data_IF_390340463861
#
_entry.id   IF_390340463861
#
_cell.length_a   1.000
_cell.length_b   1.000
_cell.length_c   1.000
_cell.angle_alpha   90.00
_cell.angle_beta   90.00
_cell.angle_gamma   90.00
#
_symmetry.space_group_name_H-M   'P 1'
#
loop_
_entity.id
_entity.type
_entity.pdbx_description
1 polymer ?
#
# COMPACT_ATOMS: atom_id res chain seq x y z
N UNK A 1 -11.75 -23.62 23.10
CA UNK A 1 -11.82 -22.54 22.05
C UNK A 1 -10.44 -22.03 21.88
N UNK A 2 -9.32 -22.92 21.97
CA UNK A 2 -8.00 -22.15 22.41
C UNK A 2 -7.15 -22.48 20.70
N UNK A 3 -7.87 -22.76 19.85
CA UNK A 3 -6.73 -22.88 18.42
C UNK A 3 -7.66 -21.57 17.30
N UNK A 4 -8.11 -20.49 17.33
CA UNK A 4 -8.24 -18.91 16.42
C UNK A 4 -7.26 -18.40 16.80
N UNK A 5 -6.85 -18.22 18.04
CA UNK A 5 -5.66 -17.40 18.49
C UNK A 5 -4.48 -17.87 17.97
N UNK A 6 -4.01 -19.10 18.13
CA UNK A 6 -2.75 -19.68 17.79
C UNK A 6 -2.38 -19.59 16.49
N UNK A 7 -3.23 -19.24 15.58
CA UNK A 7 -2.76 -19.37 13.90
C UNK A 7 -2.02 -17.94 13.30
N UNK A 8 -2.56 -16.82 14.61
CA UNK A 8 -1.92 -15.12 14.63
C UNK A 8 -0.73 -14.65 14.70
N UNK A 9 -0.53 -15.56 15.72
CA UNK A 9 0.94 -15.34 16.40
C UNK A 9 1.92 -15.40 15.50
N UNK A 10 1.42 -16.86 14.93
CA UNK A 10 2.66 -17.93 14.04
C UNK A 10 2.78 -16.84 12.92
N UNK A 11 1.59 -16.54 12.17
CA UNK A 11 1.55 -15.95 10.76
C UNK A 11 2.41 -14.37 11.22
N UNK A 12 2.19 -13.92 12.25
CA UNK A 12 3.14 -12.73 12.01
C UNK A 12 4.40 -12.65 12.53
N UNK A 13 4.62 -13.65 13.36
CA UNK A 13 5.93 -14.37 13.26
C UNK A 13 7.17 -14.47 12.42
N UNK A 14 6.28 -15.43 11.54
CA UNK A 14 6.71 -15.68 10.22
C UNK A 14 6.84 -13.96 9.16
N UNK A 15 6.04 -13.09 9.75
CA UNK A 15 6.03 -11.83 8.83
C UNK A 15 7.05 -11.32 8.90
N UNK A 16 7.58 -11.40 10.31
CA UNK A 16 8.44 -10.43 11.14
C UNK A 16 10.04 -10.63 10.23
N UNK A 17 10.17 -11.65 9.64
CA UNK A 17 11.00 -12.81 9.29
C UNK A 17 11.19 -12.40 7.96
N UNK A 18 9.95 -12.65 7.46
CA UNK A 18 9.47 -12.16 6.02
C UNK A 18 10.02 -10.90 5.57
N UNK A 19 9.50 -9.87 5.97
CA UNK A 19 9.89 -8.69 6.02
C UNK A 19 11.07 -8.18 6.49
N UNK A 20 12.04 -8.63 7.13
CA UNK A 20 13.40 -8.49 7.72
C UNK A 20 14.12 -8.82 6.35
N UNK A 21 13.71 -10.34 5.51
CA UNK A 21 14.57 -11.19 4.61
C UNK A 21 14.05 -9.94 2.63
N UNK A 22 13.30 -9.41 3.10
CA UNK A 22 12.70 -8.33 1.95
C UNK A 22 13.38 -7.25 1.89
N UNK A 23 13.78 -6.13 3.27
CA UNK A 23 14.49 -5.50 3.57
C UNK A 23 16.26 -5.56 3.39
N UNK A 24 16.98 -6.35 3.32
CA UNK A 24 17.93 -7.26 3.20
C UNK A 24 18.03 -6.74 1.56
N UNK A 25 17.06 -7.46 0.65
CA UNK A 25 17.03 -7.89 -0.82
C UNK A 25 17.28 -6.19 -0.94
N UNK A 26 16.54 -5.17 -0.56
CA UNK A 26 16.84 -4.19 -1.05
C UNK A 26 17.98 -3.14 -0.96
N UNK A 27 18.78 -3.41 0.19
CA UNK A 27 19.97 -3.20 0.58
C UNK A 27 21.12 -3.06 -0.36
N UNK A 28 20.98 -4.50 -0.89
CA UNK A 28 21.64 -4.67 -2.57
C UNK A 28 20.90 -4.02 -3.73
N UNK A 29 20.22 -2.61 -3.64
CA UNK A 29 19.71 -2.30 -4.64
C UNK A 29 20.52 -1.39 -5.21
N UNK A 30 21.87 -1.96 -6.17
CA UNK A 30 23.03 -1.43 -7.25
C UNK A 30 22.74 -1.76 -8.14
N UNK A 31 22.65 -1.41 -9.52
CA UNK A 31 22.28 -1.65 -10.61
C UNK A 31 22.50 -0.67 -11.58
N UNK A 32 23.60 -0.25 -11.93
CA UNK A 32 23.77 0.72 -13.56
C UNK A 32 22.69 0.06 -14.18
N UNK A 33 21.99 0.84 -14.35
CA UNK A 33 20.97 1.15 -15.75
C UNK A 33 21.16 1.51 -16.98
N UNK A 34 21.11 1.05 -18.49
CA UNK A 34 21.14 1.50 -19.40
C UNK A 34 20.82 2.92 -19.79
N UNK A 35 21.89 4.03 -20.42
CA UNK A 35 21.27 5.21 -20.17
C UNK A 35 20.27 5.30 -21.35
N UNK A 36 20.39 4.91 -22.23
CA UNK A 36 19.67 4.45 -23.55
C UNK A 36 17.55 3.74 -23.17
N UNK A 37 17.52 3.58 -22.33
CA UNK A 37 15.99 2.93 -21.96
C UNK A 37 15.39 4.31 -21.09
N UNK A 38 14.26 4.28 -21.56
CA UNK A 38 12.86 4.96 -20.24
C UNK A 38 12.74 4.40 -19.36
N UNK A 39 13.70 4.62 -18.52
CA UNK A 39 13.94 3.93 -16.70
C UNK A 39 13.04 5.11 -16.13
N UNK A 40 12.20 5.51 -16.43
CA UNK A 40 11.36 6.53 -15.91
C UNK A 40 9.96 5.85 -14.92
N UNK A 41 9.51 4.75 -15.29
CA UNK A 41 8.63 3.64 -14.53
C UNK A 41 9.53 3.20 -13.40
N UNK A 42 10.91 2.50 -13.73
CA UNK A 42 11.50 1.73 -12.75
C UNK A 42 12.25 3.35 -11.40
N UNK A 43 12.57 4.41 -11.86
CA UNK A 43 12.66 5.01 -10.93
C UNK A 43 11.68 6.22 -10.23
N UNK A 44 10.66 5.97 -10.07
CA UNK A 44 9.31 6.02 -9.53
C UNK A 44 8.83 5.71 -8.77
N UNK A 45 8.94 3.66 -9.41
CA UNK A 45 8.30 2.68 -8.84
C UNK A 45 9.86 2.54 -7.27
N UNK A 46 11.11 3.04 -7.37
CA UNK A 46 12.49 2.46 -6.75
C UNK A 46 11.55 3.28 -5.54
N UNK A 47 11.38 4.65 -5.39
CA UNK A 47 10.88 6.30 -4.27
C UNK A 47 9.74 4.99 -4.47
N UNK A 48 8.78 5.10 -4.77
CA UNK A 48 7.20 4.34 -4.13
C UNK A 48 7.79 3.20 -3.17
N UNK A 49 8.59 2.23 -3.47
CA UNK A 49 8.92 0.90 -2.54
C UNK A 49 9.80 1.54 -1.63
N UNK A 50 10.80 2.04 -1.83
CA UNK A 50 11.31 2.71 -1.00
C UNK A 50 10.84 3.09 0.22
N UNK A 51 9.87 4.21 0.20
CA UNK A 51 8.57 4.63 0.81
C UNK A 51 7.84 3.93 1.74
N UNK A 52 7.35 2.91 0.78
CA UNK A 52 6.50 1.90 1.17
C UNK A 52 7.07 0.88 2.62
N UNK A 53 8.52 0.28 1.82
CA UNK A 53 8.98 -0.29 3.19
C UNK A 53 8.97 0.39 4.36
N UNK A 54 9.55 1.84 4.38
CA UNK A 54 9.37 2.62 5.93
C UNK A 54 7.70 2.19 6.26
N UNK A 55 6.28 2.31 5.79
CA UNK A 55 5.48 1.96 6.06
C UNK A 55 5.54 0.61 6.93
N UNK A 56 5.68 0.03 6.11
CA UNK A 56 5.74 -1.58 6.51
C UNK A 56 6.49 -1.91 7.84
N UNK A 57 7.79 -1.03 7.96
CA UNK A 57 8.62 -1.04 9.08
C UNK A 57 7.55 -0.10 10.34
N UNK A 58 6.87 0.89 10.20
CA UNK A 58 6.36 1.72 11.01
C UNK A 58 4.82 0.70 11.10
N UNK A 59 3.95 0.27 10.48
CA UNK A 59 3.03 -1.27 10.89
C UNK A 59 3.66 -2.42 11.96
N UNK A 60 4.84 -2.23 11.81
CA UNK A 60 5.34 -3.58 12.41
C UNK A 60 5.78 -2.94 13.86
N UNK A 61 6.31 -1.96 14.03
CA UNK A 61 6.87 -0.62 15.60
C UNK A 61 5.70 -0.65 16.41
N UNK A 62 4.28 -0.57 15.59
CA UNK A 62 3.21 0.23 15.85
C UNK A 62 2.54 -1.14 16.56
N UNK A 63 2.45 -1.85 15.81
CA UNK A 63 1.71 -3.39 15.96
C UNK A 63 2.53 -4.02 17.41
N UNK A 64 3.85 -4.13 17.29
CA UNK A 64 5.03 -4.40 18.55
C UNK A 64 4.50 -3.99 19.99
N UNK A 65 3.26 -2.89 19.72
CA UNK A 65 3.79 -1.65 21.34
C UNK A 65 2.25 -1.23 21.42
N UNK A 66 1.42 -2.55 20.94
CA UNK A 66 -0.12 -2.23 20.78
C UNK A 66 -1.02 -1.47 20.19
N UNK A 67 -0.68 -0.73 19.31
CA UNK A 67 -1.08 0.30 18.21
C UNK A 67 -1.36 -0.33 16.70
N UNK A 68 -1.88 -1.74 16.83
CA UNK A 68 -1.82 -2.18 15.81
C UNK A 68 -3.77 -1.51 15.14
N UNK A 69 -4.11 -1.02 15.87
CA UNK A 69 -6.07 -0.44 15.12
C UNK A 69 -5.26 1.16 14.31
N UNK A 70 -4.16 1.76 15.04
CA UNK A 70 -3.37 2.85 14.89
C UNK A 70 -2.87 2.85 13.72
N UNK A 71 -2.57 1.38 13.25
CA UNK A 71 -1.42 1.28 11.91
C UNK A 71 -2.11 0.91 10.78
N UNK A 72 -4.00 1.60 10.86
CA UNK A 72 -4.75 1.50 9.80
C UNK A 72 -4.12 2.63 8.67
N UNK A 73 -3.75 3.65 8.69
CA UNK A 73 -3.19 4.67 7.84
C UNK A 73 -1.68 4.15 7.26
N UNK A 74 -1.35 3.48 7.85
CA UNK A 74 -0.44 2.92 7.12
C UNK A 74 -0.39 1.42 6.61
N UNK A 75 -1.51 0.79 7.13
CA UNK A 75 -1.63 -0.60 5.95
C UNK A 75 -2.69 0.53 5.14
N UNK A 76 -3.19 1.24 5.05
CA UNK A 76 -4.13 2.17 3.75
C UNK A 76 -2.54 2.62 2.55
N UNK A 77 -1.56 3.32 3.10
CA UNK A 77 -0.60 4.05 2.23
C UNK A 77 0.06 2.18 1.84
N UNK A 78 0.53 1.42 2.33
CA UNK A 78 1.12 0.23 1.53
C UNK A 78 -0.16 -0.69 0.73
N UNK A 79 -0.94 -0.46 0.75
CA UNK A 79 -1.46 -0.51 -0.42
C UNK A 79 -1.94 0.14 -1.43
N UNK A 80 -1.90 1.71 -1.01
CA UNK A 80 -1.79 2.80 -2.68
C UNK A 80 -0.40 2.10 -3.27
N UNK A 81 0.67 2.39 -2.32
CA UNK A 81 1.88 2.00 -3.38
C UNK A 81 2.03 0.72 -3.82
N UNK A 82 1.81 -0.20 -3.15
CA UNK A 82 1.69 -1.61 -3.93
C UNK A 82 1.10 -1.41 -5.19
N UNK A 83 -0.19 -0.71 -5.22
CA UNK A 83 -0.61 -0.78 -6.29
C UNK A 83 -0.09 -0.03 -7.63
N UNK A 84 0.14 1.36 -7.13
CA UNK A 84 1.25 2.43 -8.16
C UNK A 84 2.19 1.51 -8.53
N UNK A 85 3.24 0.82 -8.07
CA UNK A 85 4.16 -0.38 -8.40
C UNK A 85 3.59 -1.17 -9.21
N UNK A 86 2.99 -1.70 -9.08
CA UNK A 86 2.37 -2.73 -9.73
C UNK A 86 1.49 -2.20 -11.50
N UNK A 87 0.81 -0.99 -11.55
CA UNK A 87 0.97 0.30 -12.39
C UNK A 87 1.89 0.06 -13.17
N UNK A 88 2.67 0.80 -12.24
CA UNK A 88 4.20 0.88 -13.00
C UNK A 88 4.76 -0.26 -13.72
N UNK A 89 4.36 -1.28 -13.62
CA UNK A 89 5.26 -2.64 -13.88
C UNK A 89 4.74 -3.11 -15.28
N UNK A 90 3.10 -2.93 -15.75
CA UNK A 90 1.82 -3.41 -16.16
C UNK A 90 1.91 -2.37 -17.42
N UNK A 91 1.88 -1.18 -16.71
CA UNK A 91 1.68 -0.42 -18.16
C UNK A 91 2.79 1.08 -18.11
N UNK A 92 4.14 0.85 -17.43
CA UNK A 92 5.45 1.15 -18.17
C UNK A 92 5.27 2.74 -18.39
N UNK A 93 5.82 3.29 -19.03
CA UNK A 93 5.34 5.07 -19.20
C UNK A 93 4.51 5.69 -18.88
N UNK A 94 3.48 4.94 -19.90
CA UNK A 94 1.78 5.70 -19.68
C UNK A 94 1.12 6.01 -18.42
N UNK A 95 1.90 5.10 -17.31
CA UNK A 95 1.53 4.86 -15.65
C UNK A 95 2.06 6.36 -15.26
N UNK A 96 3.73 6.62 -15.63
CA UNK A 96 3.95 7.92 -14.85
C UNK A 96 3.82 9.15 -15.77
N UNK A 97 3.53 9.12 -17.05
CA UNK A 97 2.86 9.90 -17.53
C UNK A 97 1.59 10.53 -16.63
N UNK A 98 0.57 9.87 -16.71
CA UNK A 98 -0.45 9.63 -15.96
C UNK A 98 -0.10 10.42 -14.42
N UNK A 99 0.47 9.57 -13.52
CA UNK A 99 0.67 9.81 -12.53
C UNK A 99 1.69 11.69 -12.26
N UNK A 100 2.47 12.26 -13.32
CA UNK A 100 2.82 13.52 -13.89
C UNK A 100 1.92 14.36 -13.94
N UNK A 101 0.28 13.86 -14.44
CA UNK A 101 -0.79 14.89 -14.03
C UNK A 101 -1.44 15.01 -13.33
N UNK A 102 -1.26 13.92 -12.66
CA UNK A 102 -1.88 13.98 -11.47
C UNK A 102 -1.36 14.91 -10.55
N UNK A 103 -0.03 14.93 -10.52
CA UNK A 103 1.55 15.56 -9.78
C UNK A 103 1.20 17.01 -10.40
N UNK A 104 0.90 17.58 -11.69
CA UNK A 104 0.15 18.70 -12.05
C UNK A 104 -0.71 19.54 -11.37
N UNK A 105 -1.99 18.74 -11.24
CA UNK A 105 -3.35 18.71 -10.61
C UNK A 105 -2.91 19.21 -9.20
N UNK A 106 -2.21 18.05 -8.18
CA UNK A 106 -2.34 18.52 -7.15
C UNK A 106 -1.23 19.71 -6.67
N UNK A 107 -0.28 19.84 -7.65
CA UNK A 107 0.86 21.69 -6.73
C UNK A 107 -0.01 22.40 -7.67
N UNK A 108 -0.79 22.39 -8.64
CA UNK A 108 -1.71 23.51 -8.77
C UNK A 108 -2.74 23.88 -7.26
N UNK A 109 -3.14 22.29 -6.99
CA UNK A 109 -4.25 23.00 -5.55
C UNK A 109 -3.15 23.64 -4.20
N UNK A 110 -2.14 22.79 -4.51
CA UNK A 110 -1.82 23.59 -3.41
C UNK A 110 -1.03 24.43 -3.07
N UNK A 111 -0.51 25.51 -4.58
CA UNK A 111 -0.36 26.54 -4.74
C UNK A 111 -1.70 27.51 -4.58
N UNK A 112 -2.53 27.25 -4.70
CA UNK A 112 -3.91 27.92 -4.88
C UNK A 112 -4.44 28.08 -3.20
N UNK A 113 -3.88 26.84 -2.61
CA UNK A 113 -4.38 26.80 -1.21
C UNK A 113 -3.22 27.79 -0.64
N UNK A 114 -1.61 27.58 -0.54
CA UNK A 114 -1.01 28.59 0.00
C UNK A 114 -0.95 29.97 -0.50
N UNK A 115 -1.69 30.62 -1.43
CA UNK A 115 -2.02 31.73 -1.96
C UNK A 115 -3.02 32.35 -1.47
N UNK A 116 -3.91 31.50 -0.86
CA UNK A 116 -5.04 32.09 -0.01
C UNK A 116 -4.63 32.34 1.43
N UNK A 117 -4.16 30.77 1.92
CA UNK A 117 -3.60 31.31 3.38
C UNK A 117 -1.73 32.14 3.36
N UNK A 118 -1.58 32.79 2.47
CA UNK A 118 -0.78 33.57 2.59
C UNK A 118 0.66 33.21 3.02
N UNK A 119 0.89 31.84 2.85
CA UNK A 119 2.14 31.21 2.95
C UNK A 119 3.09 31.53 1.88
N UNK A 120 4.28 31.82 2.41
CA UNK A 120 5.51 31.33 1.52
C UNK A 120 6.27 29.99 1.32
N UNK A 121 5.92 30.11 0.31
CA UNK A 121 6.72 28.71 -1.10
C UNK A 121 7.64 28.75 -1.80
N UNK A 122 8.27 27.93 -2.73
CA UNK A 122 9.31 27.75 -2.85
C UNK A 122 8.45 27.34 -4.82
N UNK A 123 8.29 28.44 -5.88
CA UNK A 123 7.49 28.38 -7.02
C UNK A 123 8.63 27.29 -7.94
N UNK A 124 9.56 27.08 -7.82
CA UNK A 124 9.91 26.48 -8.89
C UNK A 124 9.68 24.83 -9.06
N UNK A 125 9.36 24.16 -8.36
CA UNK A 125 8.66 22.78 -8.58
C UNK A 125 7.50 23.08 -9.10
N UNK A 126 6.55 23.53 -8.54
CA UNK A 126 5.33 23.59 -8.99
C UNK A 126 5.29 24.27 -10.39
N UNK A 127 6.12 25.66 -10.85
CA UNK A 127 6.08 26.37 -12.19
C UNK A 127 6.94 24.84 -13.11
N UNK A 128 7.73 24.18 -12.35
CA UNK A 128 8.49 23.48 -13.80
C UNK A 128 7.54 22.46 -14.01
N UNK A 129 6.33 21.76 -13.10
CA UNK A 129 5.34 20.76 -13.40
C UNK A 129 4.22 21.61 -14.11
N UNK A 130 3.60 23.11 -13.62
CA UNK A 130 3.05 22.97 -14.98
C UNK A 130 3.16 23.54 -16.45
N UNK A 131 4.74 23.77 -16.60
CA UNK A 131 4.89 23.82 -17.83
C UNK A 131 5.23 22.49 -18.80
N UNK A 132 5.30 21.63 -17.45
CA UNK A 132 5.21 20.10 -18.86
C UNK A 132 4.13 19.92 -19.51
N UNK A 133 4.45 19.29 -20.42
CA UNK A 133 3.51 18.89 -21.73
C UNK A 133 3.21 17.32 -21.38
N UNK A 134 2.07 17.14 -21.01
CA UNK A 134 1.82 15.52 -20.63
C UNK A 134 0.71 15.31 -22.21
N UNK A 135 0.96 14.46 -23.01
CA UNK A 135 -0.04 13.69 -23.28
C UNK A 135 -1.07 12.94 -22.57
N UNK A 136 -2.35 12.72 -23.65
CA UNK A 136 -3.49 12.03 -22.62
C UNK A 136 -3.26 10.62 -23.54
N UNK A 137 -3.15 9.61 -22.37
CA UNK A 137 -3.17 8.14 -23.15
C UNK A 137 -3.90 7.46 -21.86
N UNK A 138 -4.54 6.23 -22.52
CA UNK A 138 -5.81 5.21 -22.00
C UNK A 138 -5.66 5.11 -20.54
N UNK A 139 -4.43 5.03 -20.08
CA UNK A 139 -3.68 4.99 -18.55
C UNK A 139 -4.53 6.03 -17.68
N UNK A 140 -4.56 7.46 -18.26
CA UNK A 140 -5.09 8.32 -17.54
C UNK A 140 -6.79 8.00 -16.62
N UNK A 141 -7.44 7.00 -17.26
CA UNK A 141 -8.52 5.98 -16.37
C UNK A 141 -8.15 5.89 -14.96
N UNK A 142 -6.82 5.53 -14.70
CA UNK A 142 -6.60 5.43 -13.31
C UNK A 142 -5.27 6.36 -12.44
N UNK A 143 -6.05 7.76 -12.81
CA UNK A 143 -5.28 8.71 -12.18
C UNK A 143 -6.08 8.59 -10.55
N UNK A 144 -7.01 8.79 -10.44
CA UNK A 144 -7.86 8.27 -9.04
C UNK A 144 -7.65 6.65 -8.98
N UNK A 145 -7.73 6.83 -7.70
CA UNK A 145 -6.99 4.97 -7.07
C UNK A 145 -7.83 3.97 -7.03
N UNK A 146 -9.70 4.22 -7.13
CA UNK A 146 -10.30 3.23 -7.34
C UNK A 146 -10.74 2.61 -8.37
N UNK A 147 -10.48 3.11 -9.47
CA UNK A 147 -10.70 2.38 -11.06
C UNK A 147 -8.87 1.61 -11.17
N UNK A 148 -8.15 1.95 -10.23
CA UNK A 148 -6.71 0.91 -10.11
C UNK A 148 -6.64 -0.12 -9.46
N UNK A 149 -7.54 -0.19 -7.96
CA UNK A 149 -7.91 -1.36 -7.39
C UNK A 149 -8.89 -2.32 -7.96
N UNK A 150 -10.03 -1.04 -8.37
CA UNK A 150 -10.78 -2.52 -9.45
C UNK A 150 -10.16 -3.59 -10.34
N UNK A 151 -9.23 -3.02 -11.16
CA UNK A 151 -8.48 -3.68 -12.44
C UNK A 151 -7.68 -4.70 -11.53
N UNK A 152 -7.04 -4.15 -10.25
CA UNK A 152 -6.38 -5.10 -9.84
C UNK A 152 -7.00 -6.35 -8.59
N UNK A 153 -8.31 -5.93 -8.27
CA UNK A 153 -8.97 -6.91 -8.06
C UNK A 153 -10.14 -6.94 -6.71
N UNK A 154 -11.19 -7.28 -6.87
CA UNK A 154 -12.15 -6.62 -5.68
C UNK A 154 -11.64 -6.79 -3.93
N UNK A 155 -10.85 -7.70 -3.75
CA UNK A 155 -10.74 -7.93 -2.63
C UNK A 155 -9.75 -6.49 -2.05
N UNK A 156 -8.99 -6.26 -2.87
CA UNK A 156 -7.96 -5.25 -2.61
C UNK A 156 -8.43 -3.59 -2.22
N UNK A 157 -9.68 -3.64 -3.04
CA UNK A 157 -10.18 -2.50 -2.97
C UNK A 157 -11.41 -2.61 -1.45
N UNK A 158 -12.14 -3.85 -1.61
CA UNK A 158 -12.69 -3.91 -0.09
C UNK A 158 -11.58 -3.42 0.88
N UNK A 159 -10.54 -4.66 1.05
CA UNK A 159 -9.84 -4.12 2.09
C UNK A 159 -9.39 -2.47 2.58
N UNK A 160 -9.13 -2.02 1.03
CA UNK A 160 -8.32 -0.39 1.23
C UNK A 160 -9.79 0.47 1.13
N UNK A 161 -10.92 -0.12 1.18
CA UNK A 161 -12.56 0.97 1.94
C UNK A 161 -11.94 0.57 3.42
N UNK A 162 -11.77 -0.92 3.79
CA UNK A 162 -12.33 -0.75 5.51
C UNK A 162 -10.67 0.63 5.78
N UNK A 163 -9.64 0.19 5.56
CA UNK A 163 -8.82 1.02 6.05
C UNK A 163 -9.05 2.38 5.97
N UNK A 164 -9.26 2.31 4.72
CA UNK A 164 -9.75 4.12 4.41
C UNK A 164 -10.81 4.07 6.11
N UNK A 165 -11.84 3.47 6.71
CA UNK A 165 -12.91 4.02 7.17
C UNK A 165 -11.95 4.21 8.77
N UNK A 166 -10.86 3.52 8.85
CA UNK A 166 -10.34 3.69 10.33
C UNK A 166 -8.93 4.27 10.33
N UNK A 167 -8.64 4.77 8.97
CA UNK A 167 -7.38 5.95 9.21
C UNK A 167 -8.32 7.44 9.45
N UNK A 168 -9.71 7.99 9.18
CA UNK A 168 -10.37 8.68 8.63
C UNK A 168 -11.12 9.15 10.39
N UNK A 169 -11.48 10.06 10.21
CA UNK A 169 -12.55 10.54 11.77
C UNK A 169 -13.96 9.91 10.84
N UNK A 170 -14.15 8.99 11.02
CA UNK A 170 -15.25 8.43 10.81
C UNK A 170 -16.44 7.80 12.26
N UNK A 171 -17.37 7.40 11.73
CA UNK A 171 -17.73 6.57 12.90
C UNK A 171 -17.90 5.01 13.16
N UNK A 172 -16.81 4.71 12.16
CA UNK A 172 -16.95 3.24 12.08
C UNK A 172 -14.97 3.20 13.01
N UNK A 173 -14.12 4.13 13.04
CA UNK A 173 -13.01 4.50 13.79
C UNK A 173 -13.64 4.78 15.23
N UNK A 174 -14.29 5.59 15.82
CA UNK A 174 -14.91 6.50 16.85
C UNK A 174 -15.50 4.94 17.49
N UNK A 175 -16.68 4.02 16.86
CA UNK A 175 -17.39 2.93 17.42
C UNK A 175 -16.32 1.72 17.99
N UNK A 176 -14.77 1.97 17.48
CA UNK A 176 -14.13 1.06 18.89
C UNK A 176 -13.64 1.43 19.58
N UNK A 177 -14.50 2.73 20.56
CA UNK A 177 -14.02 3.17 21.59
C UNK A 177 -14.98 3.44 22.01
N UNK A 178 -16.20 3.40 21.82
CA UNK A 178 -17.67 3.14 22.84
C UNK A 178 -18.21 1.95 22.46
N UNK A 179 -19.68 1.58 23.18
CA UNK A 179 -20.13 0.51 23.11
C UNK A 179 -21.49 0.93 23.48
N UNK A 180 -22.42 1.49 22.25
CA UNK A 180 -23.62 2.32 22.52
C UNK A 180 -25.08 0.82 22.77
N UNK A 181 -24.40 -0.46 23.19
CA UNK A 181 -25.85 -1.15 22.25
C UNK A 181 -26.67 -1.77 23.86
N UNK A 182 -26.23 -1.22 24.93
CA UNK A 182 -27.37 -1.82 25.59
C UNK A 182 -27.84 -0.38 26.00
N UNK A 183 -29.60 -0.32 26.58
CA UNK A 183 -30.76 0.51 25.87
C UNK A 183 -30.00 1.59 27.00
N UNK A 184 -29.49 1.21 28.49
CA UNK A 184 -29.40 2.62 29.40
C UNK A 184 -28.07 2.24 30.01
N UNK A 185 -27.25 2.16 28.81
CA UNK A 185 -25.36 2.67 29.42
C UNK A 185 -25.03 3.00 27.77
N UNK A 186 -23.63 3.80 28.28
CA UNK A 186 -22.79 3.75 27.25
C UNK A 186 -21.49 3.23 27.80
N UNK A 187 -20.91 2.46 27.69
CA UNK A 187 -19.49 2.35 27.80
C UNK A 187 -18.06 2.88 26.93
N UNK A 188 -17.40 3.35 27.77
CA UNK A 188 -16.24 4.24 26.54
C UNK A 188 -14.97 3.23 26.72
N UNK A 189 -14.40 3.15 25.79
CA UNK A 189 -12.80 2.47 26.14
C UNK A 189 -11.88 3.07 25.62
N UNK A 190 -10.52 3.19 26.96
CA UNK A 190 -9.50 3.84 26.19
C UNK A 190 -8.51 3.39 24.79
N UNK A 191 -9.17 1.59 25.01
CA UNK A 191 -8.63 1.24 23.22
C UNK A 191 -9.16 0.50 23.02
N UNK A 192 -8.97 0.65 21.89
CA UNK A 192 -10.11 -0.18 20.31
C UNK A 192 -10.38 -1.29 20.59
N UNK A 193 -11.20 -1.43 20.88
CA UNK A 193 -12.81 -3.02 21.56
C UNK A 193 -13.14 -2.96 20.26
N UNK A 194 -13.15 -4.48 19.59
CA UNK A 194 -13.79 -4.80 19.05
C UNK A 194 -14.83 -5.71 19.26
N UNK A 195 -16.28 -5.94 18.59
CA UNK A 195 -17.52 -6.62 19.24
C UNK A 195 -17.17 -8.14 19.39
N UNK A 196 -17.16 -8.76 20.03
CA UNK A 196 -17.06 -10.46 20.20
C UNK A 196 -17.41 -11.27 18.55
N UNK A 197 -16.42 -11.48 18.24
CA UNK A 197 -16.66 -12.46 16.50
C UNK A 197 -16.20 -11.76 15.36
N UNK A 198 -15.99 -10.74 15.53
CA UNK A 198 -15.39 -9.28 14.56
C UNK A 198 -14.01 -9.51 14.49
N UNK A 199 -13.43 -10.05 12.98
CA UNK A 199 -11.86 -9.86 13.13
C UNK A 199 -10.93 -8.14 13.55
N UNK A 200 -10.16 -8.25 14.25
CA UNK A 200 -9.78 -7.48 14.77
C UNK A 200 -8.62 -7.38 13.42
N UNK A 201 -8.73 -6.39 12.56
CA UNK A 201 -7.59 -5.96 11.80
C UNK A 201 -6.28 -5.65 12.04
N UNK A 202 -6.04 -5.34 13.47
CA UNK A 202 -4.68 -5.20 14.28
C UNK A 202 -4.19 -6.94 13.78
N UNK A 203 -4.86 -7.51 14.25
CA UNK A 203 -4.13 -9.33 14.33
C UNK A 203 -3.31 -9.95 13.62
N UNK A 204 -3.57 -9.29 12.10
CA UNK A 204 -2.72 -9.77 11.35
C UNK A 204 -1.94 -8.31 10.70
N UNK A 205 -1.73 -7.17 11.52
CA UNK A 205 -0.89 -6.35 10.53
C UNK A 205 0.01 -6.57 10.04
N UNK A 206 1.29 -7.14 10.76
CA UNK A 206 2.45 -7.74 10.45
C UNK A 206 2.26 -8.70 9.23
N UNK A 207 1.73 -9.52 9.18
CA UNK A 207 1.35 -10.32 7.71
C UNK A 207 0.90 -9.63 6.54
N UNK A 208 0.11 -8.66 6.80
CA UNK A 208 -0.52 -7.73 5.65
C UNK A 208 0.33 -7.08 5.01
N UNK A 209 1.09 -6.11 5.64
CA UNK A 209 2.02 -5.43 6.01
C UNK A 209 3.12 -5.89 4.54
N UNK A 210 3.67 -7.40 5.11
CA UNK A 210 4.53 -8.93 4.86
C UNK A 210 3.71 -9.12 3.26
N UNK A 211 2.67 -9.39 3.36
CA UNK A 211 1.82 -9.73 1.52
C UNK A 211 1.86 -8.67 0.53
N UNK A 212 1.85 -7.52 1.01
CA UNK A 212 1.57 -6.40 -0.16
C UNK A 212 2.73 -5.88 -0.12
N UNK A 213 4.48 -5.92 0.75
CA UNK A 213 5.60 -5.29 0.42
C UNK A 213 5.65 -6.26 -0.63
N UNK A 214 5.89 -7.65 -0.34
CA UNK A 214 6.27 -9.05 -1.07
C UNK A 214 5.64 -8.86 -2.72
N UNK A 215 4.00 -8.41 -2.70
CA UNK A 215 3.26 -8.27 -4.05
C UNK A 215 4.21 -7.08 -4.50
N UNK A 216 4.75 -6.14 -3.69
CA UNK A 216 5.14 -4.35 -4.86
C UNK A 216 6.54 -4.80 -5.06
N UNK A 217 7.26 -5.92 -4.55
CA UNK A 217 8.60 -5.98 -4.76
C UNK A 217 8.78 -7.06 -6.19
N UNK A 218 7.70 -7.85 -6.18
CA UNK A 218 7.40 -8.93 -7.08
C UNK A 218 7.27 -7.85 -8.68
N UNK A 219 6.03 -6.88 -8.40
CA UNK A 219 6.12 -6.58 -9.55
C UNK A 219 7.09 -5.21 -9.76
N UNK A 220 7.94 -4.85 -8.70
CA UNK A 220 9.29 -4.01 -9.08
C UNK A 220 10.37 -5.06 -9.46
N UNK A 221 10.27 -6.02 -9.22
CA UNK A 221 11.30 -6.94 -9.81
C UNK A 221 11.24 -7.26 -11.50
N UNK A 222 10.12 -7.08 -11.78
CA UNK A 222 9.21 -7.16 -13.25
C UNK A 222 9.62 -5.70 -14.12
N UNK A 223 10.15 -4.91 -13.53
CA UNK A 223 10.83 -3.58 -14.08
C UNK A 223 12.81 -3.68 -13.91
N UNK A 224 13.00 -4.36 -13.57
CA UNK A 224 14.38 -5.17 -13.11
C UNK A 224 14.89 -5.72 -14.45
N UNK A 225 15.98 -5.57 -15.24
CA UNK A 225 16.59 -6.64 -15.96
C UNK A 225 16.84 -8.18 -15.69
N UNK A 226 16.36 -8.85 -16.27
CA UNK A 226 16.60 -10.38 -15.55
C UNK A 226 16.00 -10.67 -14.40
N UNK A 227 14.99 -9.47 -13.78
CA UNK A 227 14.57 -10.10 -12.54
C UNK A 227 15.09 -10.97 -11.49
N UNK A 228 16.24 -10.05 -10.94
CA UNK A 228 17.21 -10.86 -10.15
C UNK A 228 16.59 -11.64 -9.13
N UNK A 229 15.30 -10.75 -8.35
CA UNK A 229 14.75 -11.52 -7.15
C UNK A 229 13.72 -12.55 -7.36
N UNK A 230 13.66 -13.24 -8.80
CA UNK A 230 12.73 -14.24 -8.64
C UNK A 230 12.75 -15.30 -7.84
N UNK A 231 13.98 -15.67 -7.62
CA UNK A 231 14.11 -16.54 -6.79
C UNK A 231 14.22 -17.01 -5.38
N UNK A 232 14.49 -15.40 -5.02
CA UNK A 232 14.60 -14.97 -3.49
C UNK A 232 13.11 -14.76 -3.19
N UNK A 233 12.39 -14.41 -3.83
CA UNK A 233 10.84 -13.89 -3.21
C UNK A 233 10.38 -14.93 -3.56
N UNK A 234 10.27 -15.97 -4.09
CA UNK A 234 9.87 -17.65 -3.95
C UNK A 234 9.94 -17.88 -2.90
N UNK A 235 11.23 -17.80 -2.90
CA UNK A 235 11.85 -18.63 -0.92
C UNK A 235 11.59 -17.73 -0.09
N UNK A 236 11.31 -16.93 0.10
CA UNK A 236 11.08 -15.67 0.88
C UNK A 236 9.37 -15.95 1.41
N UNK A 237 8.76 -16.27 0.21
CA UNK A 237 7.25 -16.41 0.35
C UNK A 237 6.84 -17.49 1.22
N UNK A 238 7.59 -18.79 0.41
CA UNK A 238 7.74 -19.95 0.92
C UNK A 238 7.92 -20.62 2.29
N UNK A 239 9.02 -19.93 3.01
CA UNK A 239 9.72 -19.98 4.23
C UNK A 239 9.10 -18.68 4.84
N UNK A 240 8.93 -18.16 4.99
CA UNK A 240 8.07 -17.05 5.73
C UNK A 240 6.19 -16.96 5.50
N UNK A 241 5.68 -17.98 5.26
CA UNK A 241 4.18 -17.94 5.64
C UNK A 241 3.39 -17.38 4.19
N UNK A 242 3.61 -17.01 2.94
CA UNK A 242 2.84 -17.13 1.87
C UNK A 242 2.62 -17.80 0.81
N UNK A 243 3.12 -19.22 1.38
CA UNK A 243 2.57 -19.93 0.60
C UNK A 243 1.17 -20.33 0.23
N UNK A 244 0.45 -20.39 0.63
CA UNK A 244 -1.10 -20.09 0.57
C UNK A 244 -1.83 -19.01 0.09
N UNK A 245 -1.03 -17.85 -0.01
CA UNK A 245 -2.02 -16.35 -0.36
C UNK A 245 -1.97 -16.65 -2.31
N UNK A 246 -3.18 -16.68 -2.56
CA UNK A 246 -3.55 -16.81 -4.27
C UNK A 246 -2.34 -16.45 -4.48
N UNK A 247 -2.01 -16.57 -5.62
CA UNK A 247 -0.63 -16.25 -6.25
C UNK A 247 -1.38 -15.68 -7.47
N UNK A 248 -2.97 -15.11 -7.79
CA UNK A 248 -3.13 -14.26 -8.73
C UNK A 248 -4.38 -13.63 -7.96
N UNK A 249 -4.11 -12.16 -7.53
CA UNK A 249 -4.90 -11.49 -7.96
C UNK A 249 -4.64 -10.83 -9.09
N UNK A 250 -5.23 -11.36 -10.15
CA UNK A 250 -5.40 -11.37 -11.61
C UNK A 250 -7.02 -11.07 -11.16
N UNK A 251 -7.81 -9.97 -12.67
CA UNK A 251 -9.10 -10.30 -12.90
C UNK A 251 -8.89 -11.79 -13.10
N UNK A 252 -10.12 -12.38 -12.45
CA UNK A 252 -11.05 -13.46 -12.81
C UNK A 252 -10.99 -13.66 -14.19
N UNK A 253 -10.96 -14.42 -15.01
CA UNK A 253 -11.30 -14.88 -16.28
C UNK A 253 -12.79 -15.18 -16.00
N UNK A 254 -13.70 -14.45 -16.60
CA UNK A 254 -15.38 -14.29 -16.34
C UNK A 254 -15.44 -15.57 -16.97
N UNK A 255 -16.25 -16.66 -16.35
CA UNK A 255 -17.11 -17.43 -17.18
C UNK A 255 -17.88 -16.99 -17.71
N UNK A 256 -17.68 -17.38 -18.92
CA UNK A 256 -19.06 -17.38 -20.09
C UNK A 256 -19.89 -18.64 -19.75
N UNK A 257 -20.87 -18.31 -19.52
CA UNK A 257 -22.66 -19.03 -18.91
C UNK A 257 -23.45 -17.98 -19.74
#
# INVERSE_FOLDING_TARGET
MSGMNENFAEDNRLAYAGLTALAELMENVGSTLDPDEDNRPYFVAWGLLAAMHRQAAAVVLLHRKGFGHEAAPNRRALIEHMAQIRWLAEDGADAVDTMNLALKRSQKKLRDAADLAGMSYDPTIPDLVQAAEISSNPANQFINLNPLLKRLGAPLLATWTGETQLAHPTLTAAQCFFDDTADDKVVLYGEPTYRHGAGNPSDHSPYIAFALMWSAMDAFNRLMKGQPWSEELKRIAAEDGLNGAPSRMGPDEEAKG
#
